data_IF_184997412646
#
_entry.id   IF_184997412646
#
_cell.length_a   1.000
_cell.length_b   1.000
_cell.length_c   1.000
_cell.angle_alpha   90.00
_cell.angle_beta   90.00
_cell.angle_gamma   90.00
#
_symmetry.space_group_name_H-M   'P 1'
#
loop_
_entity.id
_entity.type
_entity.pdbx_description
1 polymer ?
#
# COMPACT_ATOMS: atom_id res chain seq x y z
N UNK A 1 2.76 21.68 -7.97
CA UNK A 1 3.08 20.05 -8.53
C UNK A 1 2.02 19.30 -8.57
N UNK A 2 1.57 18.37 -9.18
CA UNK A 2 0.80 17.31 -9.21
C UNK A 2 1.24 16.04 -7.86
N UNK A 3 0.59 15.67 -6.73
CA UNK A 3 0.91 14.80 -6.00
C UNK A 3 -0.09 13.32 -6.64
N UNK A 4 1.27 12.57 -6.83
CA UNK A 4 0.73 11.29 -7.49
C UNK A 4 0.78 10.23 -5.85
N UNK A 5 -0.01 9.24 -6.22
CA UNK A 5 0.23 8.13 -5.29
C UNK A 5 1.69 7.17 -6.10
N UNK A 6 2.70 6.84 -4.69
CA UNK A 6 3.63 6.03 -5.20
C UNK A 6 3.68 4.45 -4.88
N UNK A 7 3.96 4.21 -6.01
CA UNK A 7 4.06 3.00 -5.89
C UNK A 7 4.63 2.08 -5.16
N UNK A 8 4.49 1.01 -4.26
CA UNK A 8 5.21 0.13 -3.31
C UNK A 8 6.18 -0.60 -4.21
N UNK A 9 7.00 -0.49 -3.57
CA UNK A 9 8.53 -1.03 -3.72
C UNK A 9 8.91 -2.28 -3.15
N UNK A 10 7.59 -3.51 -3.41
CA UNK A 10 7.55 -4.80 -2.79
C UNK A 10 6.10 -5.07 -3.02
N UNK A 11 6.21 -6.63 -3.08
CA UNK A 11 4.56 -6.97 -3.52
C UNK A 11 3.51 -6.98 -1.95
N UNK A 12 2.29 -7.04 -2.40
CA UNK A 12 1.50 -6.69 -1.42
C UNK A 12 1.55 -7.57 -0.15
N UNK A 13 1.86 -9.09 -0.39
CA UNK A 13 2.30 -10.54 0.69
C UNK A 13 3.73 -9.64 1.07
N UNK A 14 4.60 -9.06 0.70
CA UNK A 14 6.05 -9.20 0.76
C UNK A 14 6.52 -9.07 2.70
N UNK A 15 5.25 -8.44 3.34
CA UNK A 15 5.25 -8.30 4.81
C UNK A 15 4.97 -9.11 5.74
N UNK A 16 3.95 -10.04 5.05
CA UNK A 16 3.23 -11.26 5.62
C UNK A 16 4.38 -12.05 6.73
N UNK A 17 4.03 -12.93 7.34
CA UNK A 17 2.51 -12.72 8.32
C UNK A 17 2.71 -11.37 9.02
N UNK A 18 3.77 -10.32 9.18
CA UNK A 18 3.73 -9.25 10.17
C UNK A 18 2.70 -8.20 10.08
N UNK A 19 2.55 -8.06 8.34
CA UNK A 19 1.36 -7.38 7.94
C UNK A 19 0.27 -8.49 7.15
N UNK A 20 -0.68 -7.95 7.20
CA UNK A 20 -1.21 -8.86 5.87
C UNK A 20 -1.62 -7.80 4.44
N UNK A 21 -1.95 -8.11 3.32
CA UNK A 21 -2.10 -8.48 2.01
C UNK A 21 -3.07 -6.88 2.04
N UNK A 22 -3.99 -7.49 3.12
CA UNK A 22 -5.32 -6.87 2.58
C UNK A 22 -5.10 -5.04 3.71
N UNK A 23 -4.06 -5.18 4.62
CA UNK A 23 -3.64 -3.77 5.33
C UNK A 23 -3.11 -2.61 4.55
N UNK A 24 -2.33 -3.56 3.73
CA UNK A 24 -1.80 -2.89 2.49
C UNK A 24 -2.40 -2.41 1.76
N UNK A 25 -3.76 -3.29 1.26
CA UNK A 25 -4.53 -3.08 -0.11
C UNK A 25 -5.56 -1.56 0.77
N UNK A 26 -5.93 -1.55 1.97
CA UNK A 26 -6.49 -0.89 2.30
C UNK A 26 -5.98 0.68 2.61
N UNK A 27 -4.71 0.42 3.58
CA UNK A 27 -4.00 1.22 3.92
C UNK A 27 -3.50 2.23 2.43
N UNK A 28 -2.38 1.47 1.55
CA UNK A 28 -1.89 2.44 0.72
C UNK A 28 -3.37 2.53 -0.83
N UNK A 29 -4.24 1.79 -0.83
CA UNK A 29 -4.68 1.72 -2.26
C UNK A 29 -6.41 2.54 -1.87
N UNK A 30 -6.48 2.89 -0.64
CA UNK A 30 -7.65 3.82 0.14
C UNK A 30 -7.42 5.43 0.65
N UNK A 31 -6.31 5.14 1.79
CA UNK A 31 -6.10 5.81 2.58
C UNK A 31 -5.56 6.67 1.96
N UNK A 32 -4.13 6.79 1.55
CA UNK A 32 -3.49 7.56 0.84
C UNK A 32 -3.59 7.59 -0.51
N UNK A 33 -4.60 7.28 -0.85
CA UNK A 33 -4.82 7.82 -2.36
C UNK A 33 -6.53 8.25 -2.02
N UNK A 34 -6.74 8.90 -1.16
CA UNK A 34 -8.08 9.73 -1.02
C UNK A 34 -7.19 11.46 -0.76
#
# INVERSE_FOLDING_TARGET
MEHTLPALPYALDALAPHYSRETLEFHHGKHHNA
#
